data_IF_081060724337
#
_entry.id   IF_081060724337
#
_cell.length_a   1.000
_cell.length_b   1.000
_cell.length_c   1.000
_cell.angle_alpha   90.00
_cell.angle_beta   90.00
_cell.angle_gamma   90.00
#
_symmetry.space_group_name_H-M   'P 1'
#
loop_
_entity.id
_entity.type
_entity.pdbx_description
1 polymer ?
#
# COMPACT_ATOMS: atom_id res chain seq x y z
N UNK A 1 -26.10 -11.48 -5.59
CA UNK A 1 -26.28 -10.19 -5.74
C UNK A 1 -25.04 -9.29 -5.18
N UNK A 2 -24.62 -9.07 -4.05
CA UNK A 2 -23.81 -8.86 -3.15
C UNK A 2 -22.34 -8.65 -3.57
N UNK A 3 -22.16 -9.98 -4.11
CA UNK A 3 -20.97 -9.61 -4.34
C UNK A 3 -20.81 -9.06 -5.69
N UNK A 4 -21.82 -9.45 -6.76
CA UNK A 4 -21.84 -8.10 -7.92
C UNK A 4 -21.48 -6.86 -7.29
N UNK A 5 -22.60 -6.74 -6.89
CA UNK A 5 -22.43 -5.30 -6.34
C UNK A 5 -20.51 -4.48 -5.69
N UNK A 6 -20.26 -5.65 -5.16
CA UNK A 6 -18.88 -5.38 -4.36
C UNK A 6 -17.66 -5.39 -5.53
N UNK A 7 -17.78 -6.22 -6.50
CA UNK A 7 -17.64 -6.50 -7.93
C UNK A 7 -17.36 -4.63 -8.67
N UNK A 8 -18.91 -4.50 -8.63
CA UNK A 8 -19.25 -2.98 -9.59
C UNK A 8 -18.33 -1.82 -8.73
N UNK A 9 -18.77 -1.92 -7.20
CA UNK A 9 -17.79 -1.03 -6.60
C UNK A 9 -16.46 -1.20 -6.86
N UNK A 10 -15.46 -1.86 -6.43
CA UNK A 10 -14.27 -2.12 -7.27
C UNK A 10 -14.01 -1.80 -8.57
N UNK A 11 -14.58 -2.43 -9.42
CA UNK A 11 -14.32 -1.36 -10.91
C UNK A 11 -14.65 0.27 -10.63
N UNK A 12 -15.73 0.64 -10.37
CA UNK A 12 -15.79 1.59 -10.07
C UNK A 12 -14.45 2.47 -9.81
N UNK A 13 -14.57 2.16 -8.19
CA UNK A 13 -13.60 2.87 -7.74
C UNK A 13 -12.10 2.82 -8.77
N UNK A 14 -11.55 1.54 -9.32
CA UNK A 14 -10.29 1.55 -10.12
C UNK A 14 -10.36 2.75 -10.95
N UNK A 15 -11.99 3.12 -12.03
CA UNK A 15 -12.10 3.82 -13.18
C UNK A 15 -12.02 5.07 -12.22
N UNK A 16 -12.48 5.27 -11.33
CA UNK A 16 -12.52 6.84 -10.61
C UNK A 16 -10.94 7.21 -10.43
N UNK A 17 -10.09 6.01 -9.88
CA UNK A 17 -8.72 5.78 -9.32
C UNK A 17 -8.06 6.61 -10.28
N UNK A 18 -8.37 5.39 -11.39
CA UNK A 18 -7.62 6.29 -12.74
C UNK A 18 -7.80 7.94 -13.77
N UNK A 19 -9.68 8.43 -13.29
CA UNK A 19 -9.74 9.86 -13.82
C UNK A 19 -9.11 10.53 -12.72
N UNK A 20 -9.11 10.39 -11.18
CA UNK A 20 -8.42 10.82 -10.05
C UNK A 20 -6.78 11.42 -10.74
N UNK A 21 -6.16 10.10 -10.90
CA UNK A 21 -4.84 10.39 -10.98
C UNK A 21 -4.35 10.80 -12.61
N UNK A 22 -5.04 11.29 -13.19
CA UNK A 22 -5.01 11.40 -14.60
C UNK A 22 -5.41 13.18 -14.41
N UNK A 23 -6.28 13.59 -13.68
CA UNK A 23 -6.71 14.56 -13.61
C UNK A 23 -5.72 15.42 -12.94
N UNK A 24 -5.13 14.83 -11.73
CA UNK A 24 -4.28 15.24 -10.77
C UNK A 24 -2.84 15.92 -11.73
N UNK A 25 -2.80 14.96 -12.50
CA UNK A 25 -1.31 14.82 -13.44
C UNK A 25 -1.36 15.90 -14.13
N UNK A 26 -3.00 16.27 -15.05
CA UNK A 26 -2.62 17.51 -15.82
C UNK A 26 -3.10 18.79 -15.42
N UNK A 27 -3.55 18.58 -14.08
CA UNK A 27 -3.50 20.20 -13.16
C UNK A 27 -1.89 20.64 -12.91
N UNK A 28 -1.14 19.15 -11.98
CA UNK A 28 -0.49 19.43 -12.10
C UNK A 28 0.81 19.90 -13.33
N UNK A 29 0.35 19.49 -14.54
CA UNK A 29 1.18 20.01 -15.91
C UNK A 29 0.74 21.49 -16.32
N UNK A 30 -0.40 21.92 -15.75
CA UNK A 30 -1.02 23.37 -16.22
C UNK A 30 -0.28 24.45 -14.64
N UNK A 31 0.24 24.14 -13.69
CA UNK A 31 0.49 24.52 -12.68
C UNK A 31 0.00 26.38 -13.17
N UNK A 32 0.99 26.91 -14.24
CA UNK A 32 1.63 28.05 -14.40
C UNK A 32 -0.12 28.87 -14.99
N UNK A 33 -1.14 28.09 -15.46
CA UNK A 33 -2.06 28.92 -16.04
C UNK A 33 -3.33 28.02 -14.93
N UNK A 34 -3.62 28.86 -13.87
CA UNK A 34 -4.60 28.44 -12.57
C UNK A 34 -6.10 28.20 -13.60
N UNK A 35 -6.01 29.06 -14.80
CA UNK A 35 -7.69 29.02 -15.47
C UNK A 35 -7.82 27.59 -16.13
N UNK A 36 -6.90 26.69 -16.61
CA UNK A 36 -6.48 25.04 -16.80
C UNK A 36 -6.27 23.96 -15.84
N UNK A 37 -5.97 24.61 -15.03
CA UNK A 37 -5.46 23.91 -13.52
C UNK A 37 -6.65 23.91 -12.66
N UNK A 38 -7.56 24.44 -12.59
CA UNK A 38 -8.28 24.93 -11.79
C UNK A 38 -9.96 23.68 -11.80
N UNK A 39 -10.26 23.34 -13.05
CA UNK A 39 -10.86 22.34 -13.29
C UNK A 39 -10.40 20.93 -13.36
N UNK A 40 -9.50 20.62 -13.23
CA UNK A 40 -8.59 19.76 -13.43
C UNK A 40 -8.07 19.29 -11.68
N UNK A 41 -7.92 19.89 -10.69
CA UNK A 41 -7.71 19.28 -9.66
C UNK A 41 -9.45 19.33 -9.07
N UNK A 42 -10.58 20.23 -8.80
CA UNK A 42 -11.38 19.89 -8.84
C UNK A 42 -11.92 18.80 -9.28
N UNK A 43 -11.77 18.28 -10.44
CA UNK A 43 -11.98 16.79 -10.79
C UNK A 43 -11.16 15.42 -10.22
N UNK A 44 -10.14 15.38 -9.87
CA UNK A 44 -9.16 14.88 -9.27
C UNK A 44 -9.95 14.79 -7.96
N UNK A 45 -10.25 16.06 -6.98
CA UNK A 45 -10.49 16.03 -5.64
C UNK A 45 -12.12 15.18 -5.87
N UNK A 46 -12.98 15.20 -6.41
CA UNK A 46 -13.93 14.57 -6.77
C UNK A 46 -13.96 13.06 -7.33
N UNK A 47 -13.10 12.93 -8.35
CA UNK A 47 -12.73 11.46 -8.45
C UNK A 47 -12.33 10.84 -7.51
N UNK A 48 -11.20 11.07 -6.77
CA UNK A 48 -10.59 11.03 -5.15
C UNK A 48 -12.07 10.51 -4.52
N UNK A 49 -12.90 11.44 -3.92
CA UNK A 49 -14.24 11.35 -3.19
C UNK A 49 -14.38 9.82 -3.73
N UNK A 50 -15.30 10.14 -5.15
CA UNK A 50 -16.43 8.78 -5.32
C UNK A 50 -15.34 7.66 -5.46
N UNK A 51 -13.69 7.20 -5.43
CA UNK A 51 -13.05 6.25 -5.40
C UNK A 51 -13.02 6.26 -3.90
N UNK A 52 -12.87 7.32 -3.41
CA UNK A 52 -13.03 6.57 -1.11
C UNK A 52 -14.03 6.45 -1.11
N UNK A 53 -15.23 6.63 -1.23
CA UNK A 53 -17.00 5.64 -1.52
C UNK A 53 -16.60 4.58 -1.59
N UNK A 54 -16.55 4.29 -2.56
CA UNK A 54 -16.32 3.05 -3.29
C UNK A 54 -15.76 1.77 -2.91
N UNK A 55 -14.58 2.06 -2.46
CA UNK A 55 -13.73 1.56 -1.57
C UNK A 55 -14.01 1.04 -0.32
N UNK A 56 -14.94 2.03 0.58
CA UNK A 56 -15.25 2.38 1.50
C UNK A 56 -16.86 1.05 1.49
N UNK A 57 -17.20 1.40 0.45
CA UNK A 57 -18.61 0.68 0.79
C UNK A 57 -18.31 -0.65 0.15
N UNK A 58 -17.27 -0.75 -0.29
CA UNK A 58 -16.67 -2.50 -0.86
C UNK A 58 -16.52 -2.95 0.26
N UNK A 59 -15.71 -2.29 0.92
CA UNK A 59 -14.91 -3.05 2.76
C UNK A 59 -16.26 -3.12 3.23
N UNK A 60 -17.36 -2.36 3.55
CA UNK A 60 -18.76 -2.45 4.06
C UNK A 60 -19.56 -4.05 3.63
N UNK A 61 -19.28 -4.08 2.35
CA UNK A 61 -19.73 -5.80 1.83
C UNK A 61 -18.92 -6.56 2.29
N UNK A 62 -17.78 -6.56 1.94
CA UNK A 62 -16.99 -7.69 2.41
C UNK A 62 -17.19 -7.96 4.26
N UNK A 63 -17.01 -6.63 4.94
CA UNK A 63 -17.22 -7.13 5.83
C UNK A 63 -18.59 -8.05 6.25
N UNK A 64 -19.65 -7.30 5.66
CA UNK A 64 -21.44 -8.12 6.02
C UNK A 64 -21.00 -9.43 5.61
N UNK A 65 -20.66 -9.90 4.52
CA UNK A 65 -20.33 -11.29 3.91
C UNK A 65 -19.34 -12.12 4.84
N UNK A 66 -18.64 -11.62 5.28
CA UNK A 66 -17.98 -12.02 6.67
C UNK A 66 -18.70 -12.62 8.03
N UNK A 67 -19.20 -11.18 7.78
CA UNK A 67 -19.74 -11.41 9.86
C UNK A 67 -21.16 -12.15 9.99
N UNK A 68 -21.62 -12.61 7.99
CA UNK A 68 -23.15 -13.08 7.97
C UNK A 68 -22.52 -14.59 7.31
N UNK A 69 -21.33 -14.74 7.66
CA UNK A 69 -20.96 -16.17 7.03
C UNK A 69 -21.52 -16.76 5.66
N UNK A 70 -21.42 -15.97 4.69
CA UNK A 70 -21.43 -16.09 3.28
C UNK A 70 -20.90 -16.84 2.51
N UNK A 71 -20.55 -18.20 3.06
CA UNK A 71 -19.44 -19.49 2.20
C UNK A 71 -19.83 -19.35 0.98
N UNK A 72 -20.76 -19.17 0.03
CA UNK A 72 -20.56 -19.00 -1.71
C UNK A 72 -19.64 -18.27 -1.94
N UNK A 73 -18.78 -16.75 -1.04
CA UNK A 73 -18.10 -16.39 -1.56
C UNK A 73 -16.33 -17.25 -1.07
N UNK A 74 -15.51 -16.96 -1.65
CA UNK A 74 -14.49 -17.89 -2.21
C UNK A 74 -13.34 -17.55 -0.75
N UNK A 75 -13.53 -15.83 -0.60
CA UNK A 75 -12.61 -15.24 0.40
C UNK A 75 -13.26 -15.59 1.83
N UNK A 76 -14.58 -15.59 1.86
CA UNK A 76 -15.27 -16.15 3.47
C UNK A 76 -15.38 -17.17 3.62
N UNK A 77 -15.08 -18.62 2.96
CA UNK A 77 -15.02 -19.69 3.12
C UNK A 77 -13.45 -19.97 3.09
N UNK A 78 -12.96 -19.62 2.53
CA UNK A 78 -11.36 -19.81 3.35
C UNK A 78 -10.53 -18.94 4.58
N UNK A 79 -10.96 -17.93 4.59
CA UNK A 79 -10.64 -17.06 5.86
C UNK A 79 -11.43 -17.02 7.31
N UNK A 80 -13.15 -17.83 7.47
CA UNK A 80 -13.55 -17.84 7.84
C UNK A 80 -14.60 -19.24 8.48
N UNK A 81 -14.65 -18.95 9.83
CA UNK A 81 -15.44 -20.20 10.09
C UNK A 81 -16.65 -20.05 11.45
N UNK A 82 -17.71 -20.49 11.57
CA UNK A 82 -18.97 -20.59 12.61
C UNK A 82 -18.30 -20.10 14.16
N UNK A 83 -17.23 -21.13 14.29
CA UNK A 83 -16.41 -21.06 15.58
C UNK A 83 -15.59 -19.89 15.90
N UNK A 84 -15.27 -19.14 15.10
CA UNK A 84 -14.34 -18.20 15.29
C UNK A 84 -14.93 -16.63 16.43
N UNK A 85 -14.53 -16.98 17.02
CA UNK A 85 -15.10 -15.41 17.94
C UNK A 85 -15.01 -14.30 17.24
N UNK A 86 -15.65 -13.18 17.45
CA UNK A 86 -15.97 -12.12 16.75
C UNK A 86 -15.06 -11.15 16.46
N UNK A 87 -14.13 -11.12 17.28
CA UNK A 87 -12.54 -10.09 16.73
C UNK A 87 -12.05 -10.87 15.99
N UNK A 88 -11.61 -12.41 15.92
CA UNK A 88 -10.61 -12.42 14.51
C UNK A 88 -11.56 -12.80 13.86
N UNK A 89 -13.49 -12.64 13.64
CA UNK A 89 -14.09 -12.87 12.55
C UNK A 89 -13.59 -11.43 11.73
N UNK A 90 -14.00 -10.66 12.58
CA UNK A 90 -13.51 -9.11 12.11
C UNK A 90 -12.03 -9.03 10.99
N UNK A 91 -11.47 -9.53 11.93
CA UNK A 91 -10.15 -9.31 11.62
C UNK A 91 -10.17 -10.49 10.23
N UNK A 92 -10.45 -11.45 9.91
CA UNK A 92 -10.52 -12.54 8.89
C UNK A 92 -10.27 -11.53 7.20
N UNK A 93 -10.99 -9.87 7.33
CA UNK A 93 -10.71 -9.22 6.53
C UNK A 93 -9.42 -8.83 5.87
N UNK A 94 -8.38 -8.70 6.41
CA UNK A 94 -7.05 -8.58 6.30
C UNK A 94 -6.02 -9.59 6.84
N UNK A 95 -6.63 -10.81 6.43
CA UNK A 95 -5.89 -12.30 6.68
C UNK A 95 -5.30 -12.63 5.55
N UNK A 96 -6.54 -12.65 4.69
CA UNK A 96 -6.41 -12.99 3.15
C UNK A 96 -6.09 -12.30 2.40
N UNK A 97 -5.15 -12.20 1.21
CA UNK A 97 -4.63 -11.30 0.18
C UNK A 97 -5.75 -10.59 0.00
N UNK A 98 -6.51 -10.83 -0.52
CA UNK A 98 -7.88 -9.84 -1.49
C UNK A 98 -8.03 -8.79 -0.46
N UNK A 99 -8.32 -9.19 0.79
CA UNK A 99 -8.86 -8.62 2.03
C UNK A 99 -8.04 -7.71 2.73
N UNK A 100 -6.65 -7.67 2.42
CA UNK A 100 -5.62 -7.22 2.72
C UNK A 100 -4.89 -6.17 1.84
N UNK A 101 -5.08 -6.13 0.37
CA UNK A 101 -4.94 -5.27 -0.53
C UNK A 101 -6.03 -4.19 -0.66
N UNK A 102 -7.54 -4.67 -0.53
CA UNK A 102 -8.80 -3.80 -0.16
C UNK A 102 -8.37 -3.06 1.24
N UNK A 103 -7.82 -3.63 2.40
CA UNK A 103 -7.32 -3.00 3.63
C UNK A 103 -6.41 -1.91 3.10
N UNK A 104 -5.66 -2.13 2.64
CA UNK A 104 -4.80 -1.28 2.15
C UNK A 104 -5.23 -0.18 0.86
N UNK A 105 -5.75 -0.38 0.17
CA UNK A 105 -6.27 0.74 -0.56
C UNK A 105 -7.55 1.43 0.01
N UNK A 106 -8.35 0.89 1.41
CA UNK A 106 -9.01 2.02 2.13
C UNK A 106 -7.79 2.98 3.02
N UNK A 107 -6.98 2.53 3.36
CA UNK A 107 -6.44 3.45 4.19
C UNK A 107 -5.22 4.54 3.40
N UNK A 108 -5.13 4.06 2.35
CA UNK A 108 -4.54 4.85 1.15
C UNK A 108 -5.66 5.92 0.77
N UNK A 109 -6.71 5.67 0.56
CA UNK A 109 -8.09 7.04 0.17
C UNK A 109 -7.51 8.00 1.76
N UNK A 110 -7.91 7.22 2.53
CA UNK A 110 -7.85 8.16 3.89
C UNK A 110 -6.71 9.03 4.22
N UNK A 111 -5.45 8.15 3.74
CA UNK A 111 -4.30 9.42 3.91
C UNK A 111 -3.67 10.04 2.60
N UNK A 112 -4.51 9.83 1.37
CA UNK A 112 -5.08 10.61 0.34
C UNK A 112 -5.94 11.89 0.57
N UNK A 113 -6.85 11.43 0.80
CA UNK A 113 -8.17 12.47 1.49
C UNK A 113 -7.46 13.57 2.52
N UNK A 114 -6.62 13.05 3.67
CA UNK A 114 -6.14 13.65 4.37
C UNK A 114 -4.81 14.99 3.75
N UNK A 115 -4.49 14.30 2.87
CA UNK A 115 -3.19 14.86 1.89
C UNK A 115 -4.02 16.24 1.45
N UNK A 116 -5.23 15.70 0.41
CA UNK A 116 -6.05 16.92 -0.19
C UNK A 116 -6.96 18.09 0.47
N UNK A 117 -7.15 17.43 2.07
CA UNK A 117 -7.49 18.50 3.21
C UNK A 117 -6.67 19.75 3.10
N UNK A 118 -5.19 18.96 3.71
CA UNK A 118 -3.82 19.82 4.59
C UNK A 118 -3.11 19.99 3.48
N UNK A 119 -2.75 19.15 2.76
CA UNK A 119 -1.30 19.91 2.31
C UNK A 119 -1.48 20.86 1.27
N UNK A 120 -0.53 22.15 0.96
CA UNK A 120 -0.42 22.96 1.12
C UNK A 120 -0.56 23.21 -0.81
N UNK A 121 -1.23 23.95 -1.41
CA UNK A 121 -2.01 24.08 -2.44
C UNK A 121 -1.07 23.75 -3.54
N UNK A 122 0.09 23.96 -3.75
CA UNK A 122 1.44 24.25 -4.73
C UNK A 122 1.74 22.83 -4.83
N UNK A 123 1.95 21.96 -3.39
CA UNK A 123 1.96 20.24 -3.56
C UNK A 123 1.23 19.52 -4.06
N UNK A 124 -0.25 20.14 -4.04
CA UNK A 124 -1.74 19.15 -3.72
C UNK A 124 -1.30 18.20 -5.03
N UNK A 125 -1.36 18.66 -6.16
CA UNK A 125 -1.31 18.17 -7.81
C UNK A 125 -0.51 17.40 -7.92
N UNK A 126 0.92 18.12 -8.15
CA UNK A 126 1.82 16.75 -8.42
C UNK A 126 2.24 15.48 -7.21
N UNK A 127 2.15 16.26 -6.10
CA UNK A 127 1.89 14.54 -4.92
C UNK A 127 0.82 13.69 -4.99
N UNK A 128 -0.28 14.25 -5.29
CA UNK A 128 -1.53 13.33 -5.58
C UNK A 128 -1.36 12.58 -7.00
N UNK A 129 -0.93 13.09 -8.05
CA UNK A 129 -0.69 12.82 -8.99
C UNK A 129 -0.04 11.14 -8.58
N UNK A 130 0.92 11.40 -8.21
CA UNK A 130 1.44 10.01 -7.66
C UNK A 130 1.23 8.99 -6.72
N UNK A 131 0.47 9.69 -5.97
CA UNK A 131 -0.05 8.65 -4.93
C UNK A 131 -1.38 7.96 -5.73
N UNK A 132 -2.43 8.84 -6.62
CA UNK A 132 -3.15 8.39 -7.13
C UNK A 132 -2.58 7.09 -8.29
N UNK A 133 -1.53 7.09 -9.12
CA UNK A 133 -0.70 6.30 -9.75
C UNK A 133 -0.51 4.92 -8.55
N UNK A 134 0.23 4.98 -7.38
CA UNK A 134 0.05 4.02 -6.59
C UNK A 134 -1.38 3.35 -6.23
N UNK A 135 -1.89 4.36 -5.97
CA UNK A 135 -3.48 3.92 -5.58
C UNK A 135 -4.39 2.80 -6.82
N UNK A 136 -3.78 3.06 -8.09
CA UNK A 136 -4.27 2.58 -9.36
C UNK A 136 -3.63 1.20 -9.40
N UNK A 137 -2.20 1.39 -9.14
CA UNK A 137 -1.98 -0.02 -9.00
C UNK A 137 -2.42 -0.80 -7.79
N UNK A 138 -2.63 -0.52 -6.24
CA UNK A 138 -3.36 -1.18 -5.33
C UNK A 138 -4.85 -1.86 -6.06
N UNK A 139 -5.28 -0.61 -6.36
CA UNK A 139 -6.70 -1.08 -6.63
C UNK A 139 -6.73 -2.53 -7.81
N UNK A 140 -6.08 -2.38 -8.99
CA UNK A 140 -5.26 -3.41 -9.78
C UNK A 140 -5.59 -4.42 -9.28
N UNK A 141 -4.45 -4.65 -7.99
CA UNK A 141 -4.58 -6.14 -7.33
C UNK A 141 -5.44 -6.86 -7.17
N UNK A 142 -7.17 -5.81 -7.29
CA UNK A 142 -8.06 -6.37 -6.49
C UNK A 142 -9.47 -6.28 -7.58
N UNK A 143 -9.06 -5.76 -8.68
CA UNK A 143 -10.19 -5.22 -9.47
C UNK A 143 -11.08 -6.72 -10.17
N UNK A 144 -10.36 -7.85 -10.37
CA UNK A 144 -10.83 -8.89 -11.25
C UNK A 144 -10.85 -8.99 -12.44
N UNK A 145 -10.58 -8.27 -12.97
CA UNK A 145 -10.94 -7.90 -14.43
C UNK A 145 -10.18 -8.94 -15.07
N UNK A 146 -11.04 -9.87 -15.84
CA UNK A 146 -10.63 -11.07 -17.23
C UNK A 146 -10.84 -10.53 -18.61
N UNK A 147 -9.53 -10.36 -19.06
CA UNK A 147 -9.76 -10.73 -20.72
C UNK A 147 -8.79 -11.37 -21.04
N UNK A 148 -10.01 -12.46 -21.66
CA UNK A 148 -9.37 -13.57 -22.06
C UNK A 148 -8.06 -14.63 -21.49
N UNK A 149 -7.21 -14.89 -21.90
CA UNK A 149 -6.17 -15.10 -20.81
C UNK A 149 -5.47 -14.25 -19.79
N UNK A 150 -5.43 -12.81 -20.22
CA UNK A 150 -5.13 -12.16 -19.03
C UNK A 150 -6.70 -11.38 -17.61
N UNK A 151 -5.62 -12.07 -16.65
CA UNK A 151 -6.44 -11.31 -15.39
C UNK A 151 -5.69 -10.62 -14.56
N UNK A 152 -6.38 -9.28 -14.39
CA UNK A 152 -5.94 -7.77 -13.35
C UNK A 152 -6.42 -8.20 -12.41
N UNK A 153 -5.74 -8.50 -11.21
CA UNK A 153 -6.36 -8.58 -9.55
C UNK A 153 -6.69 -9.78 -9.38
N UNK A 154 -7.26 -10.03 -8.34
CA UNK A 154 -8.36 -11.19 -7.44
C UNK A 154 -8.69 -10.31 -6.71
N UNK A 155 -10.49 -10.45 -7.20
CA UNK A 155 -11.09 -9.88 -6.43
C UNK A 155 -11.72 -10.53 -4.99
N UNK A 156 -11.79 -10.36 -4.08
CA UNK A 156 -12.85 -10.89 -2.70
C UNK A 156 -14.01 -10.92 -2.95
N UNK A 157 -14.73 -10.84 -3.71
CA UNK A 157 -16.20 -11.27 -3.70
C UNK A 157 -16.41 -12.46 -5.08
N UNK A 158 -15.38 -13.02 -5.49
CA UNK A 158 -15.11 -14.03 -6.49
C UNK A 158 -16.09 -15.39 -5.89
N UNK A 159 -16.95 -15.81 -6.18
CA UNK A 159 -17.51 -17.32 -5.60
C UNK A 159 -16.74 -18.06 -5.85
N UNK A 160 -17.50 -19.34 -5.14
CA UNK A 160 -16.65 -20.73 -4.79
C UNK A 160 -16.11 -21.47 -6.19
N UNK A 161 -17.55 -20.97 -7.31
CA UNK A 161 -17.49 -21.94 -8.59
C UNK A 161 -16.39 -20.68 -9.50
N UNK A 162 -16.43 -19.73 -9.19
CA UNK A 162 -15.14 -19.01 -10.18
C UNK A 162 -13.92 -18.77 -9.60
N UNK A 163 -13.27 -18.80 -8.25
CA UNK A 163 -12.12 -19.21 -7.74
C UNK A 163 -11.83 -20.66 -8.00
N UNK A 164 -12.91 -21.48 -8.10
CA UNK A 164 -11.91 -23.03 -7.93
C UNK A 164 -13.01 -24.15 -9.70
N UNK A 165 -12.53 -23.12 -10.82
CA UNK A 165 -13.13 -23.55 -11.53
C UNK A 165 -13.01 -25.00 -11.83
N UNK A 166 -11.86 -25.83 -12.07
CA UNK A 166 -11.47 -26.99 -11.97
C UNK A 166 -11.62 -28.18 -10.86
N UNK A 167 -12.65 -27.51 -9.58
CA UNK A 167 -12.89 -28.11 -8.74
C UNK A 167 -14.09 -29.60 -9.54
N UNK A 168 -14.29 -30.82 -8.84
CA UNK A 168 -14.64 -31.54 -9.59
C UNK A 168 -16.85 -30.91 -8.74
N UNK A 169 -16.78 -31.29 -7.44
CA UNK A 169 -18.01 -30.45 -6.71
C UNK A 169 -18.95 -29.41 -7.56
N UNK A 170 -17.93 -28.70 -8.09
CA UNK A 170 -18.84 -27.68 -9.09
C UNK A 170 -19.28 -27.74 -10.27
N UNK A 171 -18.64 -29.15 -10.98
CA UNK A 171 -19.15 -29.02 -12.22
C UNK A 171 -20.19 -29.93 -12.04
N UNK A 172 -20.35 -30.89 -10.74
CA UNK A 172 -21.61 -31.84 -10.32
C UNK A 172 -22.12 -30.60 -9.54
N UNK A 173 -22.43 -29.75 -8.88
CA UNK A 173 -22.99 -28.88 -8.40
C UNK A 173 -22.63 -27.64 -8.19
N UNK A 174 -23.52 -26.73 -9.19
CA UNK A 174 -22.73 -25.89 -9.73
C UNK A 174 -22.70 -24.64 -8.30
N UNK A 175 -24.79 -24.66 -7.67
CA UNK A 175 -25.24 -24.01 -6.56
C UNK A 175 -24.69 -24.64 -5.23
N UNK A 176 -23.56 -25.50 -5.13
CA UNK A 176 -22.96 -25.64 -3.76
C UNK A 176 -22.31 -24.89 -2.85
N UNK A 177 -22.71 -24.92 -1.44
CA UNK A 177 -22.69 -24.05 -0.65
C UNK A 177 -21.96 -24.34 0.78
N UNK A 178 -21.01 -24.82 1.08
CA UNK A 178 -20.19 -25.28 2.35
C UNK A 178 -21.35 -24.98 3.41
N UNK A 179 -21.34 -25.50 4.66
CA UNK A 179 -21.85 -25.52 5.77
C UNK A 179 -21.43 -24.39 6.74
N UNK A 180 -19.65 -24.56 6.37
CA UNK A 180 -19.20 -24.02 7.63
C UNK A 180 -17.84 -23.30 6.44
N UNK A 181 -16.98 -22.70 6.91
CA UNK A 181 -15.94 -22.35 6.34
C UNK A 181 -14.41 -23.06 7.00
N UNK A 182 -12.92 -22.67 6.25
CA UNK A 182 -11.60 -23.28 6.99
C UNK A 182 -11.43 -22.78 8.35
N UNK A 183 -12.16 -21.34 8.45
CA UNK A 183 -11.33 -20.50 9.51
C UNK A 183 -10.63 -20.23 9.00
N UNK A 184 -10.11 -19.11 10.31
CA UNK A 184 -8.50 -18.88 10.00
C UNK A 184 -7.46 -19.86 10.98
N UNK A 185 -6.66 -19.78 10.11
CA UNK A 185 -4.90 -20.45 10.73
C UNK A 185 -4.97 -20.35 11.49
N UNK A 186 -5.04 -21.51 12.76
CA UNK A 186 -4.59 -21.31 13.92
C UNK A 186 -3.19 -20.84 14.67
N UNK A 187 -2.39 -20.54 13.95
CA UNK A 187 -1.32 -19.55 14.22
C UNK A 187 -1.81 -18.05 14.17
N UNK A 188 -2.57 -17.87 13.15
CA UNK A 188 -3.30 -16.42 12.91
C UNK A 188 -4.51 -16.14 14.51
N UNK A 189 -5.13 -17.24 15.00
CA UNK A 189 -5.99 -17.19 16.52
C UNK A 189 -5.49 -16.27 17.57
N UNK A 190 -4.58 -15.32 17.50
CA UNK A 190 -3.94 -14.79 18.49
C UNK A 190 -4.67 -13.44 18.62
N UNK A 191 -4.45 -12.42 19.66
CA UNK A 191 -4.75 -10.86 19.68
C UNK A 191 -3.96 -10.31 18.57
N UNK A 192 -2.62 -10.17 18.44
CA UNK A 192 -1.95 -9.48 17.82
C UNK A 192 -2.43 -9.70 16.36
N UNK A 193 -3.16 -10.41 15.74
CA UNK A 193 -4.01 -10.30 14.32
C UNK A 193 -5.15 -9.34 14.07
N UNK A 194 -5.30 -8.96 14.95
CA UNK A 194 -6.61 -8.32 15.09
C UNK A 194 -6.42 -6.51 15.27
N UNK A 195 -4.63 -6.47 15.40
CA UNK A 195 -4.26 -5.40 16.05
C UNK A 195 -3.13 -4.66 15.05
N UNK A 196 -1.74 -6.05 14.25
CA UNK A 196 -0.84 -5.31 14.18
C UNK A 196 -1.04 -5.28 12.64
N UNK A 197 -2.10 -5.97 11.40
CA UNK A 197 -1.86 -5.51 10.50
C UNK A 197 -2.80 -4.37 9.96
N UNK A 198 -3.59 -4.04 10.61
CA UNK A 198 -3.84 -2.30 10.88
C UNK A 198 -3.35 -1.14 10.77
N UNK A 199 -2.18 -1.42 11.84
CA UNK A 199 -0.77 -0.55 12.00
C UNK A 199 -0.38 -1.01 10.80
N UNK A 200 0.61 -1.95 10.59
CA UNK A 200 1.19 -2.05 9.56
C UNK A 200 0.87 -1.63 8.23
N UNK A 201 -0.33 -1.42 8.07
CA UNK A 201 -1.21 -1.14 5.95
C UNK A 201 -0.94 0.45 6.59
N UNK A 202 -1.52 0.94 7.57
CA UNK A 202 -1.45 2.27 7.83
C UNK A 202 -0.18 3.18 8.03
N UNK A 203 0.96 2.37 8.21
CA UNK A 203 2.55 2.60 7.94
C UNK A 203 2.69 2.29 6.31
N UNK A 204 2.43 1.42 6.00
CA UNK A 204 2.75 1.13 4.06
C UNK A 204 2.09 2.46 3.75
N UNK A 205 0.98 2.65 4.04
CA UNK A 205 0.16 3.64 3.32
C UNK A 205 0.65 4.60 3.81
N UNK A 206 1.10 5.48 4.77
CA UNK A 206 1.75 6.90 4.89
C UNK A 206 2.93 6.54 4.57
N UNK A 207 3.91 5.64 4.14
CA UNK A 207 5.21 5.74 3.38
C UNK A 207 5.15 6.19 1.91
N UNK A 208 3.52 6.28 1.47
CA UNK A 208 3.72 6.45 0.22
C UNK A 208 3.96 7.85 0.12
N UNK A 209 4.00 9.04 0.86
CA UNK A 209 4.01 10.46 1.31
C UNK A 209 5.14 10.62 0.78
N UNK A 210 6.40 10.66 1.68
CA UNK A 210 7.66 10.60 1.71
C UNK A 210 8.15 10.85 -0.55
N UNK A 211 7.44 9.02 -0.48
CA UNK A 211 7.87 9.29 -2.13
C UNK A 211 7.36 10.01 -2.56
N UNK A 212 5.93 9.90 -2.72
CA UNK A 212 5.39 10.83 -3.92
C UNK A 212 5.94 12.24 -3.63
N UNK A 213 6.34 12.94 -2.61
CA UNK A 213 6.86 14.27 -2.38
C UNK A 213 8.17 14.40 -3.12
N UNK A 214 9.33 13.32 -3.00
CA UNK A 214 10.32 13.63 -3.25
C UNK A 214 10.43 13.24 -5.13
N UNK A 215 8.98 12.57 -5.59
CA UNK A 215 8.71 12.56 -6.95
C UNK A 215 8.51 13.95 -7.28
N UNK A 216 7.75 14.63 -6.63
CA UNK A 216 6.88 15.48 -6.99
C UNK A 216 8.11 16.77 -6.99
N UNK A 217 9.04 16.92 -6.06
CA UNK A 217 10.18 17.65 -6.06
C UNK A 217 11.23 17.65 -7.39
N UNK A 218 11.34 16.35 -7.91
CA UNK A 218 11.84 15.92 -8.93
C UNK A 218 11.66 16.24 -10.90
N UNK A 219 9.92 16.15 -10.06
CA UNK A 219 10.01 16.33 -11.52
C UNK A 219 9.24 17.89 -11.44
N UNK A 220 9.06 18.62 -10.38
CA UNK A 220 8.50 20.22 -10.67
C UNK A 220 10.16 21.20 -10.32
N UNK A 221 11.61 20.62 -10.23
CA UNK A 221 12.70 20.81 -9.83
C UNK A 221 12.50 21.59 -8.76
N UNK A 222 11.79 21.36 -7.59
CA UNK A 222 11.92 22.15 -6.60
C UNK A 222 12.20 21.29 -5.30
N UNK A 223 13.82 21.14 -4.93
CA UNK A 223 14.78 20.42 -4.76
C UNK A 223 14.96 20.52 -2.68
N UNK A 224 14.16 21.47 -2.63
CA UNK A 224 15.12 22.07 -1.02
C UNK A 224 13.31 21.97 -0.36
N UNK A 225 12.41 22.33 -1.00
CA UNK A 225 10.94 23.31 -0.29
C UNK A 225 10.05 22.04 -0.08
N UNK A 226 10.28 20.56 -0.84
CA UNK A 226 9.67 19.82 -0.49
C UNK A 226 9.81 19.40 0.81
N UNK A 227 10.50 19.22 1.58
CA UNK A 227 11.25 18.32 2.77
C UNK A 227 10.17 19.26 4.21
N UNK A 228 9.44 20.45 4.09
CA UNK A 228 9.10 21.31 5.41
C UNK A 228 7.15 20.32 4.85
N UNK A 229 6.23 20.18 4.03
CA UNK A 229 6.09 19.90 3.76
C UNK A 229 5.79 18.61 3.99
N UNK A 230 6.75 17.29 3.90
CA UNK A 230 6.66 16.13 3.70
C UNK A 230 7.18 15.49 4.96
N UNK A 231 8.22 16.54 5.76
CA UNK A 231 8.41 15.68 7.11
C UNK A 231 7.16 15.44 8.48
N UNK A 232 6.27 15.88 8.22
CA UNK A 232 5.42 15.28 9.49
C UNK A 232 4.89 13.92 8.97
N UNK A 233 4.62 13.84 7.59
CA UNK A 233 4.12 12.59 6.97
C UNK A 233 5.55 11.61 7.27
N UNK A 234 6.23 11.83 6.90
CA UNK A 234 7.60 11.27 7.58
C UNK A 234 7.82 10.16 8.77
N UNK A 235 7.49 11.45 9.21
CA UNK A 235 7.26 10.89 10.62
C UNK A 235 6.41 10.39 10.98
N UNK A 236 5.09 10.39 10.85
CA UNK A 236 4.47 9.44 11.02
C UNK A 236 4.59 8.26 10.62
N UNK A 237 5.06 8.07 8.95
CA UNK A 237 4.74 7.09 8.58
C UNK A 237 6.03 6.14 9.09
N UNK A 238 7.12 6.69 9.34
CA UNK A 238 8.13 5.90 10.33
C UNK A 238 7.84 5.61 11.96
N UNK A 239 6.92 6.19 12.34
CA UNK A 239 6.20 5.96 13.93
C UNK A 239 5.35 4.81 13.66
N UNK A 240 4.40 4.80 12.47
CA UNK A 240 3.41 3.78 12.50
C UNK A 240 3.88 2.77 12.09
N UNK A 241 4.92 2.50 11.67
CA UNK A 241 5.94 1.07 10.93
C UNK A 241 6.75 0.65 11.76
N UNK A 242 7.17 1.68 12.45
CA UNK A 242 7.61 1.20 13.94
C UNK A 242 7.07 0.20 15.37
N UNK A 243 5.70 1.27 15.13
CA UNK A 243 5.05 0.49 16.03
C UNK A 243 4.40 -1.12 15.33
N UNK A 244 4.33 -1.20 14.09
CA UNK A 244 3.87 -2.25 13.43
C UNK A 244 4.74 -3.29 13.37
N UNK A 245 6.33 -3.00 13.35
CA UNK A 245 7.60 -3.99 13.58
C UNK A 245 7.39 -4.66 14.97
N UNK A 246 7.42 -3.85 15.70
CA UNK A 246 7.08 -3.94 17.49
C UNK A 246 6.34 -5.10 17.31
N UNK A 247 4.79 -4.68 17.41
CA UNK A 247 4.00 -5.68 17.85
C UNK A 247 4.29 -7.12 16.47
N UNK A 248 4.89 -7.00 15.30
CA UNK A 248 4.74 -7.74 14.36
C UNK A 248 5.72 -8.87 15.20
N UNK A 249 7.03 -8.23 15.58
CA UNK A 249 8.28 -9.13 15.84
C UNK A 249 7.72 -9.72 17.68
N UNK A 250 6.93 -8.99 18.17
CA UNK A 250 6.04 -9.80 19.67
C UNK A 250 5.74 -10.94 19.15
N UNK A 251 4.69 -10.38 18.21
CA UNK A 251 3.90 -11.53 17.67
C UNK A 251 4.39 -13.09 17.15
N UNK A 252 5.70 -12.77 16.33
CA UNK A 252 6.28 -13.73 16.27
C UNK A 252 6.88 -14.62 17.33
N UNK A 253 7.74 -13.76 18.28
CA UNK A 253 7.92 -14.15 19.40
C UNK A 253 6.95 -15.24 20.26
N UNK A 254 5.88 -14.43 20.25
CA UNK A 254 5.04 -15.83 21.27
C UNK A 254 4.83 -17.26 20.54
N UNK A 255 4.30 -16.94 19.40
CA UNK A 255 3.54 -17.88 18.05
C UNK A 255 4.59 -18.99 17.64
N UNK A 256 5.66 -18.42 17.24
CA UNK A 256 6.59 -19.24 16.48
C UNK A 256 7.49 -19.75 17.49
N UNK A 257 8.01 -19.04 18.60
CA UNK A 257 9.08 -19.66 19.64
C UNK A 257 10.39 -20.07 18.88
N UNK A 258 10.68 -19.41 17.70
CA UNK A 258 11.85 -19.49 17.01
C UNK A 258 12.96 -18.70 17.52
N UNK A 259 13.67 -19.59 18.82
CA UNK A 259 15.25 -19.31 18.97
C UNK A 259 15.31 -18.17 20.07
N UNK A 260 14.56 -16.68 20.09
CA UNK A 260 14.39 -14.97 20.41
C UNK A 260 13.70 -14.19 19.44
N UNK A 261 13.87 -13.31 19.39
CA UNK A 261 13.54 -12.13 19.15
C UNK A 261 14.07 -11.97 17.71
N UNK A 262 13.61 -12.04 16.65
CA UNK A 262 13.78 -12.00 15.35
C UNK A 262 14.78 -12.92 15.09
N UNK A 263 14.40 -14.36 14.90
CA UNK A 263 14.58 -15.67 13.86
C UNK A 263 14.19 -15.04 12.63
N UNK A 264 15.61 -14.98 11.72
CA UNK A 264 15.24 -14.71 10.09
C UNK A 264 14.23 -14.85 8.96
N UNK A 265 13.21 -14.80 9.64
CA UNK A 265 12.37 -15.26 8.53
C UNK A 265 12.46 -14.23 7.77
N UNK A 266 12.58 -14.28 6.49
CA UNK A 266 12.86 -13.23 4.69
C UNK A 266 11.29 -12.42 5.29
N UNK A 267 10.10 -12.76 5.40
CA UNK A 267 8.73 -11.96 5.36
C UNK A 267 8.76 -11.11 6.43
N UNK A 268 8.99 -11.36 7.67
CA UNK A 268 9.39 -10.45 8.64
C UNK A 268 10.18 -9.53 8.59
N UNK A 269 11.51 -9.77 7.87
CA UNK A 269 12.33 -9.03 8.00
C UNK A 269 12.20 -8.37 6.69
N UNK A 270 11.41 -8.63 5.66
CA UNK A 270 11.02 -7.82 4.73
C UNK A 270 10.68 -6.05 5.22
N UNK A 271 9.29 -6.35 6.13
CA UNK A 271 9.39 -4.82 6.91
C UNK A 271 10.30 -3.94 7.58
N UNK A 272 11.15 -4.71 7.95
CA UNK A 272 12.32 -3.71 8.58
C UNK A 272 12.82 -2.61 7.56
N UNK A 273 13.46 -3.28 6.29
CA UNK A 273 14.54 -2.42 5.43
C UNK A 273 14.08 -1.06 5.19
N UNK A 274 12.30 -1.17 4.44
CA UNK A 274 11.88 0.41 4.30
C UNK A 274 11.36 1.05 5.18
N UNK A 275 11.52 1.00 6.79
CA UNK A 275 11.46 1.08 7.85
C UNK A 275 12.83 2.09 7.89
N UNK A 276 13.63 1.04 8.21
CA UNK A 276 15.26 1.68 8.34
C UNK A 276 15.89 3.05 7.37
N UNK A 277 15.01 2.76 6.17
CA UNK A 277 15.32 3.61 4.98
C UNK A 277 14.49 5.06 5.08
N UNK A 278 12.92 4.44 5.91
CA UNK A 278 12.77 5.60 6.22
C UNK A 278 12.54 6.34 7.44
N UNK A 279 13.41 5.93 8.40
CA UNK A 279 14.52 6.64 9.06
C UNK A 279 15.71 7.59 8.85
N UNK A 280 15.96 6.72 7.98
CA UNK A 280 17.42 7.86 7.51
C UNK A 280 17.02 8.26 6.39
N UNK A 281 15.91 8.35 5.37
CA UNK A 281 15.20 9.37 5.06
C UNK A 281 14.29 10.64 6.18
N UNK A 282 14.01 9.96 6.97
CA UNK A 282 13.51 11.16 8.19
C UNK A 282 14.88 12.34 8.64
N UNK A 283 15.84 11.57 8.68
CA UNK A 283 17.49 12.06 9.67
C UNK A 283 17.92 13.23 8.29
N UNK A 284 17.99 12.41 7.17
CA UNK A 284 18.32 13.32 5.78
C UNK A 284 17.33 14.34 5.57
N UNK A 285 16.49 14.53 5.94
CA UNK A 285 15.47 15.68 5.52
C UNK A 285 15.44 16.49 6.74
N UNK A 286 16.21 15.81 7.59
CA UNK A 286 16.07 16.93 9.21
C UNK A 286 17.16 17.72 8.64
N UNK A 287 18.37 17.33 8.48
CA UNK A 287 19.55 17.63 8.02
C UNK A 287 19.20 18.63 6.97
N UNK A 288 18.61 18.21 5.74
CA UNK A 288 18.15 19.49 5.02
C UNK A 288 17.58 20.52 5.10
N UNK A 289 16.41 20.25 6.32
CA UNK A 289 15.84 21.74 6.28
C UNK A 289 16.76 22.79 7.53
N UNK A 290 17.90 22.16 7.99
CA UNK A 290 18.35 22.76 8.93
C UNK A 290 20.04 23.77 8.02
N UNK A 291 20.15 22.73 7.49
CA UNK A 291 22.20 22.95 6.95
C UNK A 291 21.90 23.15 5.62
N UNK A 292 20.53 23.26 4.50
CA UNK A 292 20.14 23.09 3.36
C UNK A 292 21.45 21.85 2.56
N UNK A 293 22.12 21.05 3.11
CA UNK A 293 22.41 19.58 2.31
C UNK A 293 21.74 18.90 2.37
N UNK A 294 22.21 17.39 1.54
CA UNK A 294 21.65 15.86 2.28
C UNK A 294 20.30 16.18 0.95
N UNK A 295 20.52 16.88 0.12
CA UNK A 295 19.07 16.69 -1.18
C UNK A 295 19.26 15.50 -1.76
N UNK A 296 20.16 15.22 -2.27
CA UNK A 296 20.10 13.71 -2.91
C UNK A 296 20.01 13.13 -2.25
N UNK A 297 20.46 12.78 -0.92
CA UNK A 297 20.04 11.66 0.30
C UNK A 297 18.90 11.34 0.63
N UNK A 298 18.34 12.33 0.96
CA UNK A 298 16.71 12.80 1.11
C UNK A 298 15.73 12.50 0.27
N UNK A 299 16.34 12.71 -1.17
CA UNK A 299 14.78 12.05 -2.17
C UNK A 299 15.46 10.87 -2.61
N UNK A 300 16.84 10.24 -2.15
CA UNK A 300 16.85 9.11 -2.95
C UNK A 300 16.09 7.40 -2.04
N UNK A 301 16.43 8.26 -0.06
CA UNK A 301 16.26 7.17 0.71
C UNK A 301 14.63 7.22 0.87
N UNK A 302 13.98 8.69 0.51
CA UNK A 302 12.34 8.69 0.80
C UNK A 302 11.83 7.81 -0.68
N UNK A 303 12.30 7.77 -2.20
CA UNK A 303 12.32 7.02 -3.05
C UNK A 303 12.30 5.47 -2.69
N UNK A 304 13.93 4.75 -2.24
CA UNK A 304 13.83 3.79 -2.12
C UNK A 304 13.00 2.87 -0.94
N UNK A 305 12.37 4.16 -0.02
CA UNK A 305 12.29 3.32 1.38
C UNK A 305 10.05 2.41 0.70
N UNK A 306 9.53 3.69 0.11
CA UNK A 306 8.66 3.03 -1.17
C UNK A 306 8.80 1.93 -1.90
N UNK A 307 9.84 2.07 -2.12
CA UNK A 307 10.09 0.89 -3.01
C UNK A 307 10.12 -0.18 -2.58
N UNK A 308 10.78 -0.06 -1.40
CA UNK A 308 10.94 -1.70 -0.53
C UNK A 308 9.65 -2.28 0.36
N UNK A 309 9.19 -0.68 0.27
CA UNK A 309 7.31 -1.46 0.74
C UNK A 309 6.97 -2.12 -0.32
N UNK A 310 6.65 -1.76 -1.38
CA UNK A 310 6.23 -2.30 -3.23
C UNK A 310 6.87 -3.90 -2.95
N UNK A 311 8.42 -3.78 -2.57
CA UNK A 311 9.41 -5.30 -2.98
C UNK A 311 8.73 -5.86 -1.77
N UNK A 312 8.74 -5.76 -0.50
CA UNK A 312 8.28 -6.56 0.31
C UNK A 312 6.89 -6.83 0.73
N UNK A 313 5.96 -6.26 -0.27
CA UNK A 313 4.78 -6.27 -0.76
C UNK A 313 5.46 -8.00 -1.89
N UNK A 314 5.92 -8.27 -2.74
CA UNK A 314 6.58 -8.55 -3.80
C UNK A 314 6.76 -10.41 -3.05
N UNK A 315 7.55 -9.96 -1.96
CA UNK A 315 8.45 -10.90 -1.59
C UNK A 315 7.01 -11.99 -0.93
N UNK A 316 6.14 -10.87 0.16
CA UNK A 316 5.42 -11.78 1.11
C UNK A 316 4.30 -12.61 0.22
N UNK A 317 3.61 -11.63 -0.85
CA UNK A 317 2.38 -12.11 -1.46
C UNK A 317 2.65 -12.54 -3.09
N UNK A 318 4.00 -12.91 -3.43
CA UNK A 318 3.96 -13.49 -4.92
C UNK A 318 3.84 -15.15 -5.04
N UNK A 319 4.31 -15.87 -4.12
CA UNK A 319 4.92 -16.84 -3.64
C UNK A 319 6.38 -17.15 -3.99
N UNK A 320 7.05 -16.41 -4.14
CA UNK A 320 8.35 -16.58 -4.53
C UNK A 320 9.43 -17.17 -3.13
N UNK A 321 8.77 -17.03 -1.91
CA UNK A 321 9.59 -17.59 -1.00
C UNK A 321 8.36 -18.70 -0.49
N UNK A 322 7.32 -19.24 -0.97
CA UNK A 322 7.00 -20.04 -0.58
C UNK A 322 7.79 -21.41 -0.03
N UNK A 323 8.84 -22.34 -0.76
CA UNK A 323 9.56 -22.96 0.59
C UNK A 323 10.13 -22.23 1.00
N UNK A 324 10.62 -21.01 1.61
CA UNK A 324 11.43 -20.95 2.55
C UNK A 324 11.03 -20.08 3.43
N UNK A 325 9.51 -19.22 3.54
CA UNK A 325 8.52 -18.81 4.50
C UNK A 325 7.65 -19.20 4.74
N UNK A 326 7.39 -19.70 6.04
CA UNK A 326 6.50 -20.24 6.25
C UNK A 326 4.67 -18.75 6.54
N UNK A 327 5.70 -17.22 5.94
CA UNK A 327 4.71 -16.18 5.80
C UNK A 327 4.65 -15.81 4.58
N UNK A 328 5.26 -16.49 3.74
CA UNK A 328 4.67 -16.52 2.36
C UNK A 328 3.61 -17.09 2.24
N UNK A 329 2.24 -16.21 1.26
CA UNK A 329 1.12 -16.15 1.17
C UNK A 329 1.04 -17.19 -0.56
N UNK A 330 0.46 -18.16 -0.77
CA UNK A 330 0.50 -18.84 -2.25
C UNK A 330 0.15 -17.73 -3.31
N UNK A 331 0.36 -18.19 -4.31
CA UNK A 331 0.17 -17.15 -5.46
C UNK A 331 -1.12 -16.71 -5.87
N UNK A 332 -1.69 -15.54 -5.90
CA UNK A 332 -2.74 -15.31 -6.94
C UNK A 332 -2.41 -15.22 -7.97
N UNK A 333 -1.27 -15.48 -8.60
CA UNK A 333 -1.11 -15.21 -10.38
C UNK A 333 -0.52 -13.63 -10.30
N UNK A 334 -0.25 -13.01 -8.97
CA UNK A 334 -0.45 -11.46 -9.13
C UNK A 334 1.32 -11.52 -9.28
N UNK A 335 2.43 -12.17 -9.49
CA UNK A 335 3.79 -11.75 -9.83
C UNK A 335 4.26 -11.02 -10.72
N UNK A 336 3.40 -11.21 -12.35
CA UNK A 336 4.17 -10.31 -12.96
C UNK A 336 3.51 -8.93 -12.72
N UNK A 337 2.57 -8.81 -12.16
CA UNK A 337 1.87 -7.91 -11.69
C UNK A 337 2.56 -6.37 -10.39
N UNK A 338 2.62 -7.12 -9.49
CA UNK A 338 3.48 -6.77 -8.67
C UNK A 338 5.06 -6.63 -9.02
N UNK A 339 5.70 -7.43 -10.08
CA UNK A 339 6.72 -6.99 -10.55
C UNK A 339 6.77 -5.45 -11.45
N UNK A 340 6.06 -5.40 -12.42
CA UNK A 340 5.35 -4.37 -12.98
C UNK A 340 5.41 -2.86 -11.65
N UNK A 341 4.84 -3.44 -11.27
CA UNK A 341 4.40 -2.26 -10.13
C UNK A 341 5.71 -1.82 -9.61
N UNK A 342 6.82 -2.36 -9.23
CA UNK A 342 8.36 -2.23 -8.90
C UNK A 342 8.92 -1.58 -9.62
N UNK A 343 8.68 -2.13 -11.13
CA UNK A 343 9.58 -1.78 -12.42
C UNK A 343 9.15 -0.20 -12.84
N UNK A 344 7.70 0.71 -12.54
CA UNK A 344 7.26 1.09 -13.10
C UNK A 344 7.44 2.37 -11.87
N UNK A 345 6.88 2.26 -10.57
CA UNK A 345 7.34 3.01 -9.62
C UNK A 345 9.09 3.06 -9.46
N UNK A 346 9.98 2.15 -9.87
CA UNK A 346 11.39 1.99 -9.94
C UNK A 346 11.80 3.34 -11.40
N UNK A 347 11.37 3.00 -11.81
CA UNK A 347 11.47 3.84 -12.79
C UNK A 347 10.91 5.01 -13.20
N UNK A 348 10.07 5.15 -12.73
CA UNK A 348 9.76 6.57 -12.17
C UNK A 348 10.72 7.55 -10.65
N UNK A 349 10.56 6.50 -10.10
CA UNK A 349 11.62 7.43 -8.60
C UNK A 349 13.09 7.38 -9.11
N UNK A 350 13.87 6.19 -9.69
CA UNK A 350 14.97 5.99 -9.68
C UNK A 350 15.34 6.93 -10.92
N UNK A 351 14.04 6.56 -11.96
CA UNK A 351 15.05 7.13 -13.21
C UNK A 351 15.13 8.61 -13.23
N UNK A 352 14.15 9.19 -12.45
CA UNK A 352 13.91 10.81 -12.42
C UNK A 352 14.81 11.42 -11.51
N UNK A 353 15.20 10.70 -10.58
CA UNK A 353 16.56 10.95 -9.60
C UNK A 353 17.61 10.87 -10.46
N UNK A 354 18.14 10.22 -11.20
CA UNK A 354 19.63 9.67 -12.02
C UNK A 354 19.27 10.91 -12.84
N UNK A 355 17.93 11.13 -14.13
CA UNK A 355 17.99 12.28 -14.91
C UNK A 355 18.25 13.83 -14.31
N UNK A 356 17.82 14.10 -13.24
CA UNK A 356 17.81 15.20 -12.10
C UNK A 356 19.19 15.06 -11.85
N UNK A 357 20.01 14.29 -11.54
CA UNK A 357 21.20 14.06 -10.49
C UNK A 357 22.34 15.36 -10.54
N UNK A 358 22.49 15.84 -11.87
CA UNK A 358 23.04 16.85 -12.08
C UNK A 358 22.77 18.16 -11.63
N UNK A 359 21.62 18.65 -11.68
CA UNK A 359 21.01 19.61 -11.38
C UNK A 359 20.45 20.05 -9.61
N UNK A 360 20.58 18.52 -9.13
CA UNK A 360 20.60 18.61 -7.55
C UNK A 360 22.09 19.36 -6.49
N UNK A 361 21.20 20.44 -6.18
CA UNK A 361 22.31 21.18 -5.35
C UNK A 361 23.33 20.39 -4.87
N UNK A 362 24.25 20.91 -4.77
CA UNK A 362 26.05 20.61 -4.00
C UNK A 362 26.22 21.13 -2.89
N UNK A 363 26.54 20.65 -1.46
CA UNK A 363 26.93 21.51 -0.39
C UNK A 363 28.10 22.24 -0.49
N UNK A 364 28.33 23.54 -0.08
CA UNK A 364 29.79 24.04 -0.55
C UNK A 364 30.82 23.80 0.62
N UNK A 365 30.54 23.23 1.54
CA UNK A 365 31.39 22.65 2.36
C UNK A 365 30.41 21.21 2.98
N UNK A 366 31.36 20.30 2.90
CA UNK A 366 30.89 18.59 3.56
C UNK A 366 31.05 18.99 5.20
N UNK A 367 29.59 17.95 5.97
CA UNK A 367 29.86 18.59 7.52
C UNK A 367 31.64 17.96 8.03
N UNK A 368 31.53 19.37 9.20
CA UNK A 368 32.68 18.98 9.49
C UNK A 368 32.43 17.25 10.76
N UNK A 369 33.73 16.68 10.43
CA UNK A 369 33.64 15.43 11.33
C UNK A 369 32.94 16.12 12.63
N UNK A 370 32.38 14.61 13.49
CA UNK A 370 31.56 15.12 14.79
C UNK A 370 30.59 16.48 14.77
N UNK A 371 30.07 17.15 13.76
CA UNK A 371 29.20 17.77 13.87
C UNK A 371 28.19 17.25 13.95
N UNK A 372 26.83 18.24 14.11
CA UNK A 372 25.90 17.60 14.87
C UNK A 372 24.36 17.44 13.66
N UNK A 373 25.37 18.33 12.29
CA UNK A 373 25.08 17.45 10.87
C UNK A 373 26.02 16.15 10.73
N UNK A 374 27.00 15.87 11.29
CA UNK A 374 27.25 14.48 11.05
C UNK A 374 26.74 13.45 11.84
N UNK A 375 26.23 13.85 13.38
CA UNK A 375 25.92 12.47 14.02
C UNK A 375 24.92 12.22 14.06
N UNK A 376 23.74 13.09 12.85
CA UNK A 376 22.51 12.92 12.46
C UNK A 376 22.15 11.99 11.37
N UNK A 377 23.25 11.89 10.29
CA UNK A 377 23.29 11.34 9.31
C UNK A 377 24.12 9.83 9.64
#
# INVERSE_FOLDING_TARGET
MLGTLGELLLVIAFVACGLSALAFFWAARADEDASMAGPWTRTGRLAWGAMGAAVGAASGVLWYLILTHQYQYAYVYQQSSNDLPLHYLVSTFWAGQEGSFLFWALMMCVVGGLLIAYVQREYETPVMAVVGLCQLFLLSMIVGLQFGPVEIGSSPFMTLPEKFTDAPIFQQNPGFVPADGQGLNDLLQNPWMTIHPPVLFLGFSAMVVPFAFAVAALWKKRYTQWVRPALPWTLFAVLALGVAIAMGGYWAYVTLSFGGYWAWDPVENSSLVPWLLGIAAFHTMLVQKKSGSSQKASLLLSIAAYLFVVYSTFLTRSGILGDVSVHSFVSLGLYNQLLLWIAVLGGLGIGLFVARYGELPVPDEEPRTLSREFMIL
#
